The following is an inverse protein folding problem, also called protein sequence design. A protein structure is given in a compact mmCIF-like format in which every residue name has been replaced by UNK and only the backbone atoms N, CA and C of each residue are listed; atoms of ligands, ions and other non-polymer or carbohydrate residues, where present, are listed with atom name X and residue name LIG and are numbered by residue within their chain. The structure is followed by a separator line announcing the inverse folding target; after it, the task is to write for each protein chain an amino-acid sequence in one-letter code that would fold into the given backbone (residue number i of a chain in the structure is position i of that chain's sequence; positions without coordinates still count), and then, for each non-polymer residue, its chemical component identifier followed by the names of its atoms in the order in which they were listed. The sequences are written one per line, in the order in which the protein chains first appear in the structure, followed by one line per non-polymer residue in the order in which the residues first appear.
data_IF_245498070318
#
_entry.id   IF_245498070318
#
_cell.length_a   1.000
_cell.length_b   1.000
_cell.length_c   1.000
_cell.angle_alpha   90.00
_cell.angle_beta   90.00
_cell.angle_gamma   90.00
#
_symmetry.space_group_name_H-M   'P 1'
#
loop_
_entity.id
_entity.type
_entity.pdbx_description
1 polymer ?
#
# COMPACT_ATOMS: atom_id res chain seq x y z
N UNK A 1 -46.49 -6.98 46.22
CA UNK A 1 -46.58 -8.57 45.33
C UNK A 1 -47.60 -9.27 46.45
N UNK A 2 -46.71 -9.17 48.07
CA UNK A 2 -47.65 -10.22 49.12
C UNK A 2 -49.09 -10.19 49.72
N UNK A 3 -49.17 -8.59 49.96
CA UNK A 3 -50.67 -8.39 49.84
C UNK A 3 -51.49 -8.40 48.88
N UNK A 4 -51.16 -8.64 47.82
CA UNK A 4 -52.56 -9.12 46.25
C UNK A 4 -52.18 -10.42 46.85
N UNK A 5 -51.31 -11.14 46.68
CA UNK A 5 -51.90 -12.88 47.14
C UNK A 5 -52.70 -13.30 47.86
N UNK A 6 -52.47 -12.20 49.58
CA UNK A 6 -53.49 -12.42 50.35
C UNK A 6 -54.56 -12.20 50.23
N UNK A 7 -55.01 -11.25 49.22
CA UNK A 7 -56.41 -10.47 48.76
C UNK A 7 -56.88 -11.12 47.43
N UNK A 8 -56.25 -12.44 46.93
CA UNK A 8 -56.32 -13.36 45.91
C UNK A 8 -56.24 -12.62 44.52
N UNK A 9 -55.71 -11.77 44.35
CA UNK A 9 -55.51 -10.96 43.00
C UNK A 9 -54.40 -11.75 42.45
N UNK A 10 -53.69 -12.14 43.05
CA UNK A 10 -52.41 -13.40 42.04
C UNK A 10 -51.95 -14.18 42.94
N UNK A 11 -51.58 -15.03 42.09
CA UNK A 11 -51.03 -16.66 42.68
C UNK A 11 -49.73 -16.44 42.94
N UNK A 12 -49.36 -17.58 43.68
CA UNK A 12 -47.90 -17.83 44.02
C UNK A 12 -46.99 -17.54 42.56
N UNK A 13 -47.50 -18.46 41.77
CA UNK A 13 -46.47 -18.70 40.05
C UNK A 13 -46.53 -17.65 39.59
N UNK A 14 -47.54 -16.81 39.51
CA UNK A 14 -47.49 -15.61 39.07
C UNK A 14 -46.39 -14.31 39.21
N UNK A 15 -46.15 -14.44 40.74
CA UNK A 15 -45.06 -13.54 41.18
C UNK A 15 -43.90 -14.14 40.59
N UNK A 16 -43.53 -15.30 41.21
CA UNK A 16 -42.77 -16.42 40.53
C UNK A 16 -42.15 -15.51 39.21
N UNK A 17 -43.05 -16.13 37.83
CA UNK A 17 -43.25 -15.88 37.16
C UNK A 17 -42.62 -14.25 36.64
N UNK A 18 -43.47 -13.48 37.42
CA UNK A 18 -42.82 -12.09 37.21
C UNK A 18 -41.13 -11.46 37.35
N UNK A 19 -40.77 -12.05 38.44
CA UNK A 19 -39.70 -11.76 39.30
C UNK A 19 -38.36 -12.70 38.45
N UNK A 20 -38.67 -13.88 37.41
CA UNK A 20 -38.20 -14.12 36.48
C UNK A 20 -38.15 -13.60 35.16
N UNK A 21 -39.18 -12.73 34.79
CA UNK A 21 -39.00 -11.76 33.77
C UNK A 21 -38.84 -10.66 33.54
N UNK A 22 -38.18 -10.01 35.11
CA UNK A 22 -37.89 -8.72 35.17
C UNK A 22 -36.36 -9.16 35.23
N UNK A 23 -35.93 -10.07 35.42
CA UNK A 23 -34.35 -10.79 35.36
C UNK A 23 -33.82 -10.74 34.24
N UNK A 24 -34.96 -11.63 33.61
CA UNK A 24 -34.78 -11.96 32.18
C UNK A 24 -34.63 -10.64 31.47
N UNK A 25 -35.43 -9.80 31.50
CA UNK A 25 -35.35 -8.18 30.80
C UNK A 25 -33.97 -7.71 31.09
N UNK A 26 -33.50 -7.59 32.15
CA UNK A 26 -31.97 -6.78 32.78
C UNK A 26 -30.84 -7.67 32.16
N UNK A 27 -30.46 -8.95 31.82
CA UNK A 27 -30.23 -9.78 31.30
C UNK A 27 -30.01 -9.43 29.40
N UNK A 28 -31.29 -9.50 29.17
CA UNK A 28 -31.41 -9.13 27.55
C UNK A 28 -30.66 -7.43 27.40
N UNK A 29 -30.90 -6.34 28.26
CA UNK A 29 -30.78 -5.26 27.99
C UNK A 29 -29.32 -5.08 28.53
N UNK A 30 -28.71 -6.10 28.80
CA UNK A 30 -26.85 -5.99 29.19
C UNK A 30 -26.48 -6.71 27.84
N UNK A 31 -26.97 -7.71 27.52
CA UNK A 31 -26.81 -8.47 25.88
C UNK A 31 -26.93 -7.07 24.81
N UNK A 32 -27.97 -6.45 25.06
CA UNK A 32 -28.38 -5.11 24.15
C UNK A 32 -27.22 -4.31 23.82
N UNK A 33 -26.39 -3.57 25.22
CA UNK A 33 -26.02 -2.75 25.44
C UNK A 33 -24.42 -3.53 24.88
N UNK A 34 -24.19 -4.52 25.49
CA UNK A 34 -22.65 -4.97 24.41
C UNK A 34 -22.73 -5.26 23.03
N UNK A 35 -24.20 -5.53 22.60
CA UNK A 35 -24.33 -5.50 20.94
C UNK A 35 -23.58 -4.30 20.31
N UNK A 36 -24.51 -2.98 20.83
CA UNK A 36 -24.21 -1.79 20.47
C UNK A 36 -22.93 -1.44 20.31
N UNK A 37 -21.69 -1.72 21.40
CA UNK A 37 -20.55 -1.94 21.45
C UNK A 37 -19.29 -2.54 20.60
N UNK A 38 -20.65 -3.51 20.39
CA UNK A 38 -19.14 -4.72 19.19
C UNK A 38 -20.01 -4.09 18.05
N UNK A 39 -20.72 -3.30 17.48
CA UNK A 39 -21.40 -2.93 16.36
C UNK A 39 -20.73 -1.55 16.44
N UNK A 40 -20.24 -0.69 17.08
CA UNK A 40 -19.36 0.53 17.35
C UNK A 40 -17.75 0.03 16.55
N UNK A 41 -17.76 -1.14 17.16
CA UNK A 41 -16.06 -1.54 17.02
C UNK A 41 -15.90 -1.97 15.79
N UNK A 42 -17.39 -2.66 14.82
CA UNK A 42 -16.87 -3.23 13.88
C UNK A 42 -16.96 -2.01 12.28
N UNK A 43 -17.55 -1.20 13.05
CA UNK A 43 -18.00 -0.15 12.16
C UNK A 43 -16.49 0.67 11.98
N UNK A 44 -15.76 1.06 13.48
CA UNK A 44 -14.57 1.74 13.07
C UNK A 44 -13.40 0.62 12.26
N UNK A 45 -13.79 -1.01 12.33
CA UNK A 45 -13.18 -1.85 11.57
C UNK A 45 -13.29 -1.64 10.13
N UNK A 46 -14.52 -1.45 9.71
CA UNK A 46 -14.70 -1.71 8.22
C UNK A 46 -14.11 -0.12 8.12
N UNK A 47 -14.36 0.83 8.58
CA UNK A 47 -13.38 1.89 8.15
C UNK A 47 -12.28 2.32 7.29
N UNK A 48 -11.46 0.83 8.36
CA UNK A 48 -9.88 1.03 8.31
C UNK A 48 -9.18 0.03 7.20
N UNK A 49 -10.12 -1.03 6.95
CA UNK A 49 -10.55 -2.21 5.82
C UNK A 49 -10.43 -0.84 4.40
N UNK A 50 -11.35 -0.26 4.76
CA UNK A 50 -12.49 0.50 3.33
C UNK A 50 -10.95 1.50 3.20
N UNK A 51 -10.17 2.27 3.95
CA UNK A 51 -9.47 3.16 3.90
C UNK A 51 -8.07 2.13 2.85
N UNK A 52 -7.78 1.07 3.12
CA UNK A 52 -6.91 0.30 2.45
C UNK A 52 -7.30 0.01 1.11
N UNK A 53 -8.45 -0.70 0.99
CA UNK A 53 -9.18 -0.31 -0.63
C UNK A 53 -9.44 0.36 -1.34
N UNK A 54 -9.60 1.72 -0.29
CA UNK A 54 -9.32 3.63 -1.73
C UNK A 54 -7.90 3.67 -2.09
N UNK A 55 -6.85 2.96 -1.63
CA UNK A 55 -5.57 3.56 -1.70
C UNK A 55 -4.96 3.33 -3.47
N UNK A 56 -5.17 4.26 -3.85
CA UNK A 56 -4.33 4.23 -5.21
C UNK A 56 -3.02 3.56 -5.28
N UNK A 57 -2.40 2.95 -6.45
CA UNK A 57 -0.88 2.57 -6.35
C UNK A 57 -0.80 3.79 -7.31
N UNK A 58 0.35 4.67 -7.00
CA UNK A 58 1.19 5.71 -7.37
C UNK A 58 1.40 5.93 -9.06
N UNK A 59 2.00 4.32 -9.18
CA UNK A 59 2.15 4.15 -10.56
C UNK A 59 1.37 3.30 -11.32
N UNK A 60 0.75 3.97 -12.71
CA UNK A 60 0.04 3.26 -13.08
C UNK A 60 0.41 2.07 -14.09
N UNK A 61 -0.30 1.13 -13.58
CA UNK A 61 0.59 -0.11 -15.08
C UNK A 61 -0.08 -0.23 -16.01
N UNK A 62 -0.64 0.90 -16.99
CA UNK A 62 -0.82 0.52 -17.99
C UNK A 62 0.06 1.60 -18.78
N UNK A 63 0.27 0.97 -20.12
CA UNK A 63 1.41 1.74 -20.95
C UNK A 63 1.77 0.71 -22.26
N UNK A 64 2.72 1.03 -22.87
CA UNK A 64 2.75 0.27 -24.19
C UNK A 64 3.90 -0.89 -23.70
N UNK A 65 3.86 -1.92 -24.48
CA UNK A 65 4.86 -3.65 -24.45
C UNK A 65 5.83 -3.41 -25.14
N UNK A 66 5.68 -2.46 -26.33
CA UNK A 66 6.96 -2.13 -27.56
C UNK A 66 7.85 -0.84 -27.77
N UNK A 67 8.79 -0.80 -28.05
CA UNK A 67 9.40 0.38 -28.46
C UNK A 67 10.24 0.20 -29.75
N UNK A 68 9.53 1.11 -30.90
CA UNK A 68 10.56 1.42 -32.30
C UNK A 68 12.01 1.51 -31.69
N UNK A 69 12.61 0.52 -31.70
CA UNK A 69 14.07 0.95 -31.93
C UNK A 69 14.90 1.78 -32.72
N UNK A 70 15.32 3.21 -32.23
CA UNK A 70 15.84 4.09 -33.33
C UNK A 70 17.30 3.63 -33.18
N UNK A 71 17.85 3.70 -34.25
CA UNK A 71 19.64 3.96 -34.01
C UNK A 71 20.00 5.26 -33.85
N UNK A 72 20.84 4.88 -32.55
CA UNK A 72 21.86 6.67 -32.27
C UNK A 72 20.83 6.84 -31.21
N UNK A 73 20.20 6.79 -30.30
CA UNK A 73 19.33 6.83 -29.38
C UNK A 73 19.71 6.11 -28.51
N UNK A 74 19.96 7.24 -27.07
CA UNK A 74 20.92 6.68 -25.40
C UNK A 74 19.18 5.34 -25.18
N UNK A 75 19.99 4.59 -24.80
CA UNK A 75 19.14 3.23 -23.86
C UNK A 75 18.59 4.04 -22.84
N UNK A 76 18.78 4.94 -22.14
CA UNK A 76 18.31 5.51 -20.54
C UNK A 76 19.09 7.00 -20.90
N UNK A 77 17.60 8.06 -21.09
CA UNK A 77 18.34 9.29 -20.42
C UNK A 77 17.59 10.30 -19.70
N UNK A 78 18.15 10.86 -18.56
CA UNK A 78 17.32 11.39 -17.94
C UNK A 78 17.45 13.22 -18.13
N UNK A 79 15.95 13.70 -17.89
CA UNK A 79 15.89 14.95 -18.64
C UNK A 79 14.71 15.93 -17.36
N UNK A 80 15.82 16.71 -17.02
CA UNK A 80 15.85 17.63 -15.84
C UNK A 80 15.00 16.85 -14.76
N UNK A 81 15.46 15.77 -14.44
CA UNK A 81 15.01 14.52 -13.37
C UNK A 81 15.38 14.85 -12.12
N UNK A 82 13.94 15.20 -11.43
CA UNK A 82 14.48 15.13 -9.56
C UNK A 82 13.36 14.27 -8.98
N UNK A 83 13.98 13.80 -7.98
CA UNK A 83 13.03 13.04 -7.12
C UNK A 83 13.14 13.84 -5.88
N UNK A 84 11.43 13.13 -4.87
CA UNK A 84 11.14 13.37 -3.57
C UNK A 84 10.41 12.11 -3.11
N UNK A 85 10.56 11.56 -1.98
CA UNK A 85 9.79 10.69 -1.60
C UNK A 85 8.64 11.27 -0.70
N UNK A 86 7.26 10.84 -0.99
CA UNK A 86 6.41 11.03 -0.11
C UNK A 86 6.37 11.71 1.40
N UNK A 87 6.02 12.71 1.66
CA UNK A 87 5.96 12.61 2.87
C UNK A 87 7.66 13.50 3.26
N UNK A 88 8.53 13.32 2.69
CA UNK A 88 9.75 14.52 2.31
C UNK A 88 9.56 15.62 2.52
N UNK A 89 10.15 16.26 3.33
CA UNK A 89 10.65 17.49 3.14
C UNK A 89 11.71 18.10 2.15
N UNK A 90 12.46 17.03 1.59
CA UNK A 90 13.57 17.72 0.84
C UNK A 90 14.32 17.04 0.02
N UNK A 91 14.15 17.18 -1.69
CA UNK A 91 15.01 16.65 -2.56
C UNK A 91 15.64 15.51 -2.39
N UNK A 92 15.49 14.36 -3.01
CA UNK A 92 16.61 12.90 -2.87
C UNK A 92 17.42 12.94 -3.66
N UNK A 93 17.19 13.59 -5.12
CA UNK A 93 17.79 13.93 -6.00
C UNK A 93 17.31 15.11 -6.78
N UNK A 94 17.99 15.73 -6.85
CA UNK A 94 17.96 17.31 -7.63
C UNK A 94 18.11 16.62 -8.96
N UNK A 95 17.53 18.25 -9.38
CA UNK A 95 17.85 17.97 -11.01
C UNK A 95 18.68 18.33 -11.60
N UNK A 96 18.66 16.44 -12.87
CA UNK A 96 19.54 16.77 -13.71
C UNK A 96 19.26 15.99 -15.14
N UNK A 97 20.57 16.31 -15.75
CA UNK A 97 20.49 15.85 -17.15
C UNK A 97 21.68 14.49 -17.02
N UNK A 98 21.18 13.28 -17.84
CA UNK A 98 22.32 12.57 -17.81
C UNK A 98 21.86 11.34 -18.86
N UNK A 99 22.81 11.10 -19.64
CA UNK A 99 22.11 9.80 -21.18
C UNK A 99 23.37 8.85 -20.63
N UNK A 100 23.14 7.43 -21.12
CA UNK A 100 23.62 6.42 -21.16
C UNK A 100 23.30 5.85 -22.26
N UNK A 101 24.15 5.45 -23.32
CA UNK A 101 24.40 4.82 -24.97
C UNK A 101 24.96 3.16 -24.54
N UNK A 102 24.20 2.85 -25.05
CA UNK A 102 24.38 0.98 -25.18
C UNK A 102 25.67 0.66 -24.84
N UNK A 103 26.03 -0.32 -24.27
CA UNK A 103 27.49 -0.70 -23.72
C UNK A 103 28.72 -0.26 -23.25
N UNK A 104 27.92 1.18 -22.53
CA UNK A 104 28.15 1.92 -21.45
C UNK A 104 28.52 1.33 -19.86
N UNK A 105 29.36 1.83 -19.18
CA UNK A 105 29.45 1.38 -18.07
C UNK A 105 29.54 3.04 -17.24
N UNK A 106 28.60 2.89 -16.09
CA UNK A 106 28.50 4.14 -15.76
C UNK A 106 28.78 3.66 -14.18
N UNK A 107 29.77 4.19 -13.56
CA UNK A 107 30.16 4.54 -12.11
C UNK A 107 29.13 5.57 -11.36
N UNK A 108 28.63 5.20 -9.95
CA UNK A 108 27.99 5.88 -9.20
C UNK A 108 28.54 5.93 -7.52
N UNK A 109 28.92 7.40 -7.46
CA UNK A 109 30.02 7.23 -6.53
C UNK A 109 29.20 8.49 -5.44
N UNK A 110 29.25 8.24 -4.46
CA UNK A 110 28.61 9.39 -3.27
C UNK A 110 28.87 8.62 -1.95
N UNK A 111 28.53 9.54 -0.47
CA UNK A 111 28.51 8.88 0.86
C UNK A 111 27.14 8.19 0.76
N UNK A 112 26.89 7.83 2.16
CA UNK A 112 25.75 6.96 2.92
C UNK A 112 24.37 8.38 2.41
N UNK A 113 23.52 8.14 1.86
CA UNK A 113 22.49 9.22 2.05
C UNK A 113 22.37 10.07 0.68
N UNK A 114 23.25 9.75 -0.38
CA UNK A 114 23.45 11.29 -1.67
C UNK A 114 22.49 10.04 -2.35
N UNK A 115 21.40 9.51 -2.17
CA UNK A 115 20.16 9.03 -3.75
C UNK A 115 20.99 7.98 -4.22
N UNK A 116 22.15 7.33 -4.25
CA UNK A 116 22.99 6.46 -5.27
C UNK A 116 21.26 5.54 -5.65
N UNK A 117 21.14 4.80 -3.84
CA UNK A 117 20.03 3.44 -4.15
C UNK A 117 18.92 4.05 -4.96
N UNK A 118 18.43 5.20 -4.59
CA UNK A 118 16.82 5.95 -5.52
C UNK A 118 17.51 6.22 -6.63
N UNK A 119 18.81 6.22 -7.15
CA UNK A 119 18.99 6.77 -9.03
C UNK A 119 18.66 5.26 -9.07
N UNK A 120 19.25 4.29 -9.32
CA UNK A 120 18.78 2.98 -9.22
C UNK A 120 17.54 2.46 -9.41
N UNK A 121 16.75 3.07 -8.37
CA UNK A 121 15.82 2.56 -8.19
C UNK A 121 14.69 3.30 -9.49
N UNK A 122 15.30 4.46 -9.34
CA UNK A 122 14.42 5.30 -10.85
C UNK A 122 14.63 4.46 -12.10
N UNK A 123 15.80 3.92 -12.61
CA UNK A 123 16.20 3.55 -13.62
C UNK A 123 15.00 2.03 -13.58
N UNK A 124 15.08 1.49 -12.57
CA UNK A 124 13.98 0.25 -12.63
C UNK A 124 12.91 0.24 -12.42
N UNK A 125 12.35 1.86 -12.59
CA UNK A 125 11.24 2.59 -11.92
C UNK A 125 10.25 1.55 -10.90
N UNK A 126 10.77 1.61 -10.02
CA UNK A 126 10.46 1.43 -8.66
C UNK A 126 9.54 2.52 -8.16
N UNK A 127 10.46 3.78 -8.82
CA UNK A 127 9.14 4.94 -8.02
C UNK A 127 9.47 5.77 -9.76
N UNK A 128 8.19 6.53 -9.44
CA UNK A 128 8.17 7.61 -10.51
C UNK A 128 8.64 9.01 -10.24
N UNK A 129 9.34 9.39 -11.04
CA UNK A 129 9.97 11.04 -11.15
C UNK A 129 9.17 11.76 -10.81
N UNK A 130 9.29 12.74 -9.64
CA UNK A 130 8.91 14.10 -9.11
C UNK A 130 8.58 14.87 -10.08
N UNK A 131 9.87 15.45 -10.28
CA UNK A 131 9.56 16.48 -12.11
C UNK A 131 10.72 15.53 -13.28
N UNK A 132 10.78 15.87 -14.22
CA UNK A 132 11.01 15.43 -15.32
C UNK A 132 10.65 14.54 -15.91
N UNK A 133 11.78 13.69 -16.64
CA UNK A 133 11.09 12.53 -17.23
C UNK A 133 12.96 11.96 -17.31
N UNK A 134 12.24 10.75 -17.84
CA UNK A 134 13.31 9.24 -17.91
C UNK A 134 12.93 8.74 -18.93
N UNK A 135 13.77 8.62 -20.07
CA UNK A 135 13.30 8.09 -21.40
C UNK A 135 13.97 6.89 -21.70
N UNK A 136 13.86 5.80 -21.59
CA UNK A 136 13.93 4.32 -22.17
C UNK A 136 14.10 4.46 -23.86
N UNK A 137 15.04 4.29 -24.57
CA UNK A 137 15.52 4.56 -26.23
C UNK A 137 14.52 5.60 -26.10
N UNK A 138 14.24 6.28 -25.68
CA UNK A 138 13.67 8.13 -26.28
C UNK A 138 12.09 8.16 -26.05
N UNK A 139 11.75 7.05 -25.08
CA UNK A 139 10.32 7.24 -24.88
C UNK A 139 10.04 7.30 -23.46
N UNK A 140 9.26 7.98 -23.08
CA UNK A 140 9.08 8.20 -21.74
C UNK A 140 8.70 6.79 -21.00
N UNK A 141 9.07 6.47 -19.96
CA UNK A 141 8.98 5.47 -19.25
C UNK A 141 7.79 5.25 -18.46
N UNK A 142 7.30 6.74 -18.64
CA UNK A 142 5.51 6.64 -18.19
C UNK A 142 4.44 6.26 -19.06
N UNK A 143 5.27 6.12 -20.07
CA UNK A 143 4.15 5.60 -21.19
C UNK A 143 4.22 4.03 -21.28
N UNK A 144 5.42 3.30 -20.69
CA UNK A 144 5.25 1.84 -20.96
C UNK A 144 4.87 1.57 -19.94
N UNK A 145 4.65 -0.04 -19.77
CA UNK A 145 4.24 -0.76 -19.04
C UNK A 145 5.48 -0.82 -17.88
N UNK A 146 5.70 -1.03 -16.53
CA UNK A 146 6.05 -1.48 -15.79
C UNK A 146 7.09 -2.40 -15.70
N UNK A 147 6.33 -3.52 -16.03
CA UNK A 147 6.90 -5.21 -16.17
C UNK A 147 7.60 -4.83 -17.63
N UNK A 148 7.07 -4.32 -18.67
CA UNK A 148 8.56 -4.22 -19.77
C UNK A 148 9.46 -3.54 -19.53
N UNK A 149 10.08 -2.83 -18.93
CA UNK A 149 11.07 -1.83 -18.47
C UNK A 149 11.88 -3.20 -17.17
N UNK A 150 11.28 -3.07 -16.77
CA UNK A 150 12.07 -4.41 -15.67
C UNK A 150 12.40 -5.77 -15.93
N UNK A 151 11.69 -5.97 -17.72
CA UNK A 151 12.00 -7.32 -17.97
C UNK A 151 13.63 -7.22 -19.28
N UNK A 152 14.04 -5.90 -19.14
CA UNK A 152 15.07 -5.44 -19.56
C UNK A 152 16.55 -5.44 -18.19
N UNK A 153 16.27 -5.15 -17.53
CA UNK A 153 17.09 -4.59 -16.37
C UNK A 153 17.21 -5.98 -15.41
N UNK A 154 18.58 -6.23 -15.63
CA UNK A 154 18.76 -7.37 -14.37
C UNK A 154 19.61 -6.21 -13.22
N UNK A 155 19.04 -6.32 -11.96
CA UNK A 155 18.68 -5.63 -10.85
C UNK A 155 19.68 -6.71 -9.68
N UNK A 156 20.75 -6.19 -9.07
CA UNK A 156 21.28 -6.81 -8.37
C UNK A 156 21.34 -6.13 -6.76
N UNK A 157 20.28 -6.58 -6.17
CA UNK A 157 20.73 -5.28 -4.93
C UNK A 157 21.62 -5.88 -3.54
N UNK A 158 21.94 -4.99 -3.03
CA UNK A 158 22.61 -4.75 -2.05
C UNK A 158 23.07 -5.69 -1.16
N UNK A 159 21.76 -6.34 -0.75
CA UNK A 159 21.56 -7.34 -0.23
C UNK A 159 20.48 -8.47 -0.36
N UNK A 160 21.15 -9.38 -1.17
CA UNK A 160 20.81 -10.08 -1.47
C UNK A 160 19.59 -11.49 -0.42
N UNK A 161 18.10 -11.43 -0.77
CA UNK A 161 17.63 -12.17 0.21
C UNK A 161 17.04 -13.28 -0.42
N UNK A 162 17.49 -14.62 -0.26
CA UNK A 162 17.75 -16.13 -1.07
C UNK A 162 16.36 -16.66 0.15
N UNK A 163 15.61 -17.31 -0.63
CA UNK A 163 14.48 -18.04 -0.10
C UNK A 163 14.85 -19.68 -0.37
N UNK A 164 14.55 -20.33 1.16
CA UNK A 164 14.76 -21.70 1.43
C UNK A 164 14.19 -22.43 0.19
N UNK A 165 14.83 -23.08 -0.68
CA UNK A 165 15.23 -23.75 -1.65
C UNK A 165 16.81 -23.71 -2.65
N UNK A 166 16.38 -24.86 -4.04
CA UNK A 166 17.11 -24.70 -4.84
C UNK A 166 17.39 -23.50 -5.61
N UNK A 167 18.40 -23.20 -6.48
CA UNK A 167 19.13 -22.04 -6.89
C UNK A 167 18.11 -21.77 -8.17
N UNK A 168 17.77 -23.02 -8.68
CA UNK A 168 16.56 -22.81 -9.68
C UNK A 168 15.11 -22.08 -9.09
N UNK A 169 14.63 -22.11 -7.44
CA UNK A 169 13.65 -21.76 -7.11
C UNK A 169 14.04 -20.18 -6.72
N UNK A 170 14.73 -19.93 -6.75
CA UNK A 170 15.14 -18.18 -6.56
C UNK A 170 15.82 -17.75 -7.63
#
# INVERSE_FOLDING_TARGET
GGKQVDLGYLTQGQIIALINYMSQILVELVKLANLLIILSRAFASLDRVDQIFALEPSMKETGKTDIEEKKDTPILEFKDTSFVYHGARKETIHPFDFAVKEGETIGVIGGTGSGKSTFVSLIARLYDVTSGRILYRGVDEKELKPEFIRGKIGFVPQKASLFEGSLRDN
#
